data_IF_128224990381
#
_entry.id   IF_128224990381
#
_cell.length_a   1.000
_cell.length_b   1.000
_cell.length_c   1.000
_cell.angle_alpha   90.00
_cell.angle_beta   90.00
_cell.angle_gamma   90.00
#
_symmetry.space_group_name_H-M   'P 1'
#
loop_
_entity.id
_entity.type
_entity.pdbx_description
1 polymer ?
#
# COMPACT_ATOMS: atom_id res chain seq x y z
N UNK A 1 -3.42 -24.35 93.62
CA UNK A 1 -2.58 -24.11 92.31
C UNK A 1 -4.00 -24.51 91.22
N UNK A 2 -5.29 -24.54 91.01
CA UNK A 2 -5.48 -23.00 90.73
C UNK A 2 -6.56 -23.49 89.77
N UNK A 3 -8.09 -23.12 89.36
CA UNK A 3 -9.12 -22.58 90.09
C UNK A 3 -10.13 -22.45 89.23
N UNK A 4 -11.26 -22.93 89.79
CA UNK A 4 -12.68 -23.02 89.24
C UNK A 4 -13.32 -22.10 88.23
N UNK A 5 -13.83 -22.26 87.42
CA UNK A 5 -15.36 -21.66 87.36
C UNK A 5 -16.48 -22.03 85.69
N UNK A 6 -17.28 -22.81 86.32
CA UNK A 6 -18.72 -22.84 85.54
C UNK A 6 -19.20 -21.63 85.04
N UNK A 7 -19.70 -21.59 83.99
CA UNK A 7 -21.40 -21.02 83.94
C UNK A 7 -21.87 -22.03 82.70
N UNK A 8 -23.34 -22.33 83.13
CA UNK A 8 -23.92 -22.81 82.56
C UNK A 8 -24.93 -21.82 81.63
N UNK A 9 -25.37 -22.18 80.36
CA UNK A 9 -26.31 -21.42 79.52
C UNK A 9 -27.37 -22.39 78.66
N UNK A 10 -28.49 -23.34 79.32
CA UNK A 10 -29.50 -24.03 78.79
C UNK A 10 -30.69 -23.24 77.86
N UNK A 11 -30.57 -24.41 76.81
CA UNK A 11 -32.21 -24.37 75.95
C UNK A 11 -32.72 -23.67 75.48
N UNK A 12 -33.35 -23.30 74.57
CA UNK A 12 -34.66 -24.11 73.91
C UNK A 12 -34.44 -24.44 72.46
N UNK A 13 -34.58 -25.53 71.83
CA UNK A 13 -35.84 -26.48 71.21
C UNK A 13 -36.71 -25.20 70.25
N UNK A 14 -36.45 -25.20 68.84
CA UNK A 14 -37.73 -25.28 67.88
C UNK A 14 -37.67 -26.14 67.18
N UNK A 15 -38.44 -26.86 67.98
CA UNK A 15 -39.18 -28.06 66.88
C UNK A 15 -39.73 -27.68 65.34
N UNK A 16 -39.30 -27.77 64.31
CA UNK A 16 -40.49 -27.95 62.94
C UNK A 16 -40.60 -29.00 62.47
N UNK A 17 -41.33 -29.50 62.27
CA UNK A 17 -42.00 -30.63 61.87
C UNK A 17 -42.08 -30.01 60.43
N UNK A 18 -41.59 -31.46 59.46
CA UNK A 18 -41.43 -31.38 57.81
C UNK A 18 -40.57 -31.87 57.58
N UNK A 19 -40.25 -33.40 57.54
CA UNK A 19 -39.74 -34.12 56.29
C UNK A 19 -39.55 -33.49 54.57
N UNK A 20 -38.69 -33.08 54.43
CA UNK A 20 -37.89 -32.67 53.29
C UNK A 20 -36.48 -33.08 53.18
N UNK A 21 -36.17 -34.44 52.72
CA UNK A 21 -35.11 -34.52 52.79
C UNK A 21 -33.76 -33.54 52.02
N UNK A 22 -32.91 -32.98 53.15
CA UNK A 22 -32.27 -32.28 52.49
C UNK A 22 -31.18 -33.25 51.53
N UNK A 23 -31.40 -33.08 50.69
CA UNK A 23 -30.05 -33.67 49.48
C UNK A 23 -29.07 -32.28 49.92
N UNK A 24 -27.88 -33.16 50.83
CA UNK A 24 -26.99 -32.88 51.11
C UNK A 24 -25.82 -32.91 49.50
N UNK A 25 -26.14 -32.09 48.67
CA UNK A 25 -25.15 -31.90 47.55
C UNK A 25 -24.34 -31.67 47.70
N UNK A 26 -23.00 -32.76 47.79
CA UNK A 26 -21.51 -32.61 48.44
C UNK A 26 -21.21 -31.11 48.31
N UNK A 27 -20.40 -30.81 49.23
CA UNK A 27 -19.65 -29.21 48.71
C UNK A 27 -18.87 -29.27 47.46
N UNK A 28 -18.44 -30.57 46.81
CA UNK A 28 -17.80 -30.18 45.89
C UNK A 28 -18.59 -30.00 44.86
N UNK A 29 -20.03 -30.09 44.57
CA UNK A 29 -20.73 -29.79 43.31
C UNK A 29 -21.24 -28.32 43.17
N UNK A 30 -20.95 -27.60 44.34
CA UNK A 30 -21.39 -25.77 44.68
C UNK A 30 -19.74 -25.32 44.30
N UNK A 31 -18.96 -26.31 44.51
CA UNK A 31 -17.45 -25.31 43.70
C UNK A 31 -17.28 -25.01 42.29
N UNK A 32 -17.85 -26.03 41.90
CA UNK A 32 -17.59 -26.22 40.76
C UNK A 32 -19.11 -25.58 39.87
N UNK A 33 -20.18 -25.30 39.96
CA UNK A 33 -20.84 -24.75 39.68
C UNK A 33 -20.65 -23.25 39.87
N UNK A 34 -19.84 -22.54 40.80
CA UNK A 34 -19.45 -21.10 40.69
C UNK A 34 -18.66 -20.79 39.61
N UNK A 35 -17.28 -21.97 39.65
CA UNK A 35 -16.45 -21.55 38.94
C UNK A 35 -17.02 -21.59 37.16
N UNK A 36 -18.00 -22.84 36.50
CA UNK A 36 -18.09 -22.76 35.79
C UNK A 36 -19.07 -21.23 35.44
N UNK A 37 -19.90 -20.70 36.32
CA UNK A 37 -20.85 -19.05 36.17
C UNK A 37 -19.44 -18.38 36.03
N UNK A 38 -18.85 -18.42 37.00
CA UNK A 38 -17.75 -16.91 36.67
C UNK A 38 -17.27 -17.11 35.38
N UNK A 39 -16.97 -18.15 35.18
CA UNK A 39 -16.17 -18.54 33.46
C UNK A 39 -17.12 -18.14 32.50
N UNK A 40 -18.30 -18.12 32.52
CA UNK A 40 -19.44 -17.59 31.41
C UNK A 40 -19.70 -15.91 31.98
N UNK A 41 -19.87 -15.12 33.06
CA UNK A 41 -20.21 -14.25 33.50
C UNK A 41 -18.58 -13.45 32.90
N UNK A 42 -17.59 -14.17 32.47
CA UNK A 42 -16.35 -13.50 32.31
C UNK A 42 -16.21 -13.47 30.56
N UNK A 43 -16.78 -14.37 29.92
CA UNK A 43 -17.09 -14.76 28.73
C UNK A 43 -18.00 -13.52 28.08
N UNK A 44 -19.33 -13.65 28.64
CA UNK A 44 -19.94 -12.06 28.68
C UNK A 44 -19.47 -10.54 28.46
N UNK A 45 -19.05 -10.79 29.56
CA UNK A 45 -18.58 -9.79 29.55
C UNK A 45 -17.14 -8.94 29.23
N UNK A 46 -16.47 -10.00 28.80
CA UNK A 46 -16.00 -9.66 27.69
C UNK A 46 -16.20 -9.55 26.36
N UNK A 47 -17.24 -10.16 25.83
CA UNK A 47 -17.80 -10.15 24.50
C UNK A 47 -18.49 -8.85 24.10
N UNK A 48 -19.09 -8.45 25.43
CA UNK A 48 -19.43 -6.84 25.27
C UNK A 48 -18.28 -5.64 25.27
N UNK A 49 -17.46 -5.73 26.34
CA UNK A 49 -16.40 -4.50 26.40
C UNK A 49 -15.71 -4.88 24.76
N UNK A 50 -15.24 -6.09 24.29
CA UNK A 50 -14.34 -6.04 22.95
C UNK A 50 -15.53 -5.62 21.50
N UNK A 51 -17.29 -6.02 22.00
CA UNK A 51 -17.96 -5.34 20.90
C UNK A 51 -17.92 -3.30 21.36
N UNK A 52 -17.57 -3.30 22.46
CA UNK A 52 -17.86 -1.50 22.39
C UNK A 52 -16.89 -1.31 22.63
N UNK A 53 -15.32 -1.36 21.93
CA UNK A 53 -13.89 -0.85 22.12
C UNK A 53 -13.85 -0.35 20.80
N UNK A 54 -13.77 1.37 21.02
CA UNK A 54 -13.64 2.33 20.26
C UNK A 54 -12.44 2.03 18.99
N UNK A 55 -11.49 1.85 20.29
CA UNK A 55 -9.80 1.97 19.50
C UNK A 55 -8.94 0.67 19.98
N UNK A 56 -8.11 0.76 18.82
CA UNK A 56 -7.06 -0.38 19.10
C UNK A 56 -6.34 -0.55 20.23
N UNK A 57 -5.74 0.70 21.12
CA UNK A 57 -5.79 0.68 22.15
C UNK A 57 -6.65 0.44 23.22
N UNK A 58 -8.13 0.03 23.73
CA UNK A 58 -9.07 -0.33 24.30
C UNK A 58 -8.65 -1.78 23.97
N UNK A 59 -8.83 -2.43 22.86
CA UNK A 59 -8.63 -3.43 22.83
C UNK A 59 -7.75 -3.88 23.43
N UNK A 60 -6.36 -3.90 22.90
CA UNK A 60 -5.03 -4.35 23.85
C UNK A 60 -5.04 -4.34 25.24
N UNK A 61 -5.80 -3.21 25.98
CA UNK A 61 -5.87 -2.88 27.51
C UNK A 61 -7.20 -4.13 27.82
N UNK A 62 -8.02 -4.68 27.13
CA UNK A 62 -8.88 -5.70 27.13
C UNK A 62 -8.39 -7.08 27.31
N UNK A 63 -7.51 -7.19 26.28
CA UNK A 63 -6.47 -8.30 26.45
C UNK A 63 -5.80 -8.52 27.50
N UNK A 64 -5.03 -7.29 27.53
CA UNK A 64 -4.24 -7.60 28.99
C UNK A 64 -4.96 -8.21 30.51
N UNK A 65 -6.59 -7.21 30.09
CA UNK A 65 -7.47 -7.29 31.29
C UNK A 65 -7.57 -8.81 31.51
N UNK A 66 -8.15 -9.29 30.89
CA UNK A 66 -8.83 -11.05 30.03
C UNK A 66 -7.80 -12.30 30.23
N UNK A 67 -6.59 -11.78 28.93
CA UNK A 67 -5.91 -12.92 29.07
C UNK A 67 -4.32 -12.79 29.66
N UNK A 68 -4.37 -11.39 30.00
CA UNK A 68 -2.69 -11.50 30.60
C UNK A 68 -1.66 -12.15 32.25
N UNK A 69 -1.20 -12.47 32.03
CA UNK A 69 -0.27 -13.50 33.32
C UNK A 69 -0.89 -12.85 34.68
N UNK A 70 -1.91 -11.69 34.96
CA UNK A 70 -2.41 -11.56 36.10
C UNK A 70 -4.45 -11.71 35.66
N UNK A 71 -4.64 -11.78 33.80
CA UNK A 71 -6.03 -11.83 33.73
C UNK A 71 -7.41 -12.56 34.74
N UNK A 72 -8.01 -11.95 34.37
CA UNK A 72 -9.37 -12.54 34.95
C UNK A 72 -9.57 -14.16 34.62
N UNK A 73 -9.17 -14.57 33.19
CA UNK A 73 -9.04 -16.08 33.01
C UNK A 73 -8.14 -16.76 33.87
N UNK A 74 -6.82 -15.89 33.65
CA UNK A 74 -5.41 -16.94 34.45
C UNK A 74 -5.61 -17.23 35.94
N UNK A 75 -6.43 -16.14 36.82
CA UNK A 75 -7.05 -15.91 37.87
C UNK A 75 -7.62 -17.26 38.30
N UNK A 76 -8.87 -17.84 37.78
CA UNK A 76 -9.62 -18.98 37.87
C UNK A 76 -9.08 -20.06 37.34
N UNK A 77 -7.77 -19.93 36.53
CA UNK A 77 -6.85 -21.35 36.47
C UNK A 77 -6.14 -21.75 37.24
N UNK A 78 -5.36 -20.24 38.08
CA UNK A 78 -4.92 -20.92 39.18
C UNK A 78 -5.73 -21.18 40.59
N UNK A 79 -6.57 -21.05 40.52
CA UNK A 79 -7.46 -21.81 42.01
C UNK A 79 -8.18 -23.41 41.34
N UNK A 80 -8.16 -23.30 40.11
CA UNK A 80 -8.33 -25.09 39.74
C UNK A 80 -7.29 -26.00 40.85
N UNK A 81 -6.32 -25.38 41.23
CA UNK A 81 -5.49 -26.34 42.60
C UNK A 81 -6.23 -26.93 43.49
N UNK A 82 -7.12 -26.34 43.69
CA UNK A 82 -8.13 -27.02 44.59
C UNK A 82 -9.18 -28.15 44.01
N UNK A 83 -9.29 -28.16 43.32
CA UNK A 83 -10.10 -29.18 42.26
C UNK A 83 -9.54 -30.44 42.65
N UNK A 84 -10.56 -31.89 42.41
CA UNK A 84 -10.55 -32.93 42.40
C UNK A 84 -9.94 -33.46 41.30
N UNK A 85 -9.39 -34.65 41.16
CA UNK A 85 -8.74 -35.03 39.80
C UNK A 85 -9.79 -35.49 38.72
N UNK A 86 -10.80 -35.73 38.69
CA UNK A 86 -12.08 -35.84 37.78
C UNK A 86 -12.26 -34.67 37.25
N UNK A 87 -12.45 -33.77 37.99
CA UNK A 87 -13.26 -32.17 37.65
C UNK A 87 -12.29 -31.33 36.92
N UNK A 88 -10.74 -31.46 37.00
CA UNK A 88 -10.26 -30.39 36.70
C UNK A 88 -9.73 -30.51 35.01
N UNK A 89 -10.03 -32.01 34.10
CA UNK A 89 -10.26 -31.64 32.97
C UNK A 89 -11.10 -30.99 32.10
N UNK A 90 -12.44 -31.15 32.91
CA UNK A 90 -13.55 -30.53 32.29
C UNK A 90 -13.67 -28.83 32.67
N UNK A 91 -12.86 -28.44 33.67
CA UNK A 91 -12.93 -27.40 34.04
C UNK A 91 -11.78 -26.73 33.25
N UNK A 92 -10.52 -27.18 33.18
CA UNK A 92 -9.35 -26.80 31.97
C UNK A 92 -10.14 -26.84 30.34
N UNK A 93 -10.85 -27.25 30.28
CA UNK A 93 -11.41 -27.60 28.84
C UNK A 93 -12.40 -26.10 28.72
N UNK A 94 -13.97 -26.26 29.18
CA UNK A 94 -14.16 -24.78 29.60
C UNK A 94 -13.20 -23.51 29.07
N UNK A 95 -12.41 -23.45 30.30
CA UNK A 95 -11.35 -22.52 30.33
C UNK A 95 -10.42 -22.08 29.02
N UNK A 96 -10.19 -23.05 28.79
CA UNK A 96 -9.08 -22.80 27.41
C UNK A 96 -10.17 -22.53 25.79
N UNK A 97 -11.41 -22.96 26.04
CA UNK A 97 -12.37 -22.33 24.56
C UNK A 97 -12.91 -21.11 25.13
N UNK A 98 -12.90 -20.52 26.40
CA UNK A 98 -13.03 -19.41 26.71
C UNK A 98 -12.35 -18.55 26.53
N UNK A 99 -10.99 -18.62 26.64
CA UNK A 99 -9.58 -18.27 26.37
C UNK A 99 -9.77 -18.11 24.81
N UNK A 100 -9.69 -18.82 23.84
CA UNK A 100 -10.15 -18.81 22.59
C UNK A 100 -11.01 -18.58 21.66
N UNK A 101 -12.05 -18.17 22.36
CA UNK A 101 -13.24 -17.31 22.11
C UNK A 101 -12.86 -16.03 22.64
N UNK A 102 -12.20 -15.27 23.37
CA UNK A 102 -12.14 -14.07 23.70
C UNK A 102 -10.93 -14.00 22.36
N UNK A 103 -10.02 -14.04 22.66
CA UNK A 103 -9.04 -13.93 21.41
C UNK A 103 -9.62 -13.83 19.91
N UNK A 104 -10.37 -15.21 20.18
CA UNK A 104 -11.22 -14.76 18.22
C UNK A 104 -11.64 -13.50 18.22
N UNK A 105 -12.62 -13.07 19.16
CA UNK A 105 -13.30 -11.62 19.47
C UNK A 105 -12.32 -10.67 19.39
N UNK A 106 -11.09 -10.87 20.14
CA UNK A 106 -10.54 -9.64 20.20
C UNK A 106 -9.29 -9.27 18.80
N UNK A 107 -9.19 -10.77 17.60
CA UNK A 107 -8.47 -10.63 16.67
C UNK A 107 -9.50 -10.03 15.92
N UNK A 108 -10.85 -10.29 16.24
CA UNK A 108 -11.97 -10.17 14.74
C UNK A 108 -12.28 -8.28 14.97
N UNK A 109 -12.64 -8.07 16.29
CA UNK A 109 -12.31 -6.31 16.64
C UNK A 109 -11.50 -5.24 16.22
N UNK A 110 -10.17 -6.28 16.12
CA UNK A 110 -8.94 -5.48 15.97
C UNK A 110 -9.09 -5.58 14.48
N UNK A 111 -9.08 -6.33 13.60
CA UNK A 111 -9.35 -6.47 12.39
C UNK A 111 -10.34 -5.38 11.71
N UNK A 112 -11.45 -5.65 12.30
CA UNK A 112 -12.82 -4.43 11.97
C UNK A 112 -12.31 -2.58 12.39
N UNK A 113 -11.63 -2.64 13.13
CA UNK A 113 -10.93 -1.39 13.43
C UNK A 113 -9.93 -0.83 12.37
N UNK A 114 -8.85 -1.74 12.52
CA UNK A 114 -8.33 -1.64 11.25
C UNK A 114 -8.80 -1.39 9.72
N UNK A 115 -9.99 -1.74 9.55
CA UNK A 115 -10.37 -2.27 7.99
C UNK A 115 -11.16 -0.72 7.56
N UNK A 116 -11.64 -0.33 9.20
CA UNK A 116 -12.36 0.97 9.14
C UNK A 116 -12.01 2.23 8.94
N UNK A 117 -10.39 2.28 9.97
CA UNK A 117 -9.22 3.37 9.69
C UNK A 117 -8.89 3.30 8.41
N UNK A 118 -8.31 2.32 7.60
CA UNK A 118 -8.23 2.29 6.22
C UNK A 118 -9.21 2.39 5.21
N UNK A 119 -10.44 2.15 5.31
CA UNK A 119 -11.49 2.86 4.66
C UNK A 119 -11.69 4.37 4.60
N UNK A 120 -11.54 4.70 5.71
CA UNK A 120 -11.75 6.43 6.04
C UNK A 120 -11.28 6.96 5.34
N UNK A 121 -9.30 6.72 5.41
CA UNK A 121 -8.29 7.19 5.32
C UNK A 121 -8.20 6.86 3.39
N UNK A 122 -8.88 5.68 2.63
CA UNK A 122 -9.52 5.73 1.08
C UNK A 122 -10.12 6.63 0.97
N UNK A 123 -11.05 7.05 1.73
CA UNK A 123 -11.92 7.86 0.87
C UNK A 123 -11.28 9.45 1.61
N UNK A 124 -10.58 10.06 2.02
CA UNK A 124 -10.08 11.46 2.48
C UNK A 124 -8.53 11.27 1.22
N UNK A 125 -8.14 10.35 0.80
CA UNK A 125 -6.97 9.95 -0.03
C UNK A 125 -7.82 9.74 -1.40
N UNK A 126 -8.92 10.32 -1.44
CA UNK A 126 -9.74 9.80 -3.00
C UNK A 126 -9.48 11.39 -3.77
N UNK A 127 -8.36 11.51 -4.77
CA UNK A 127 -7.89 12.40 -5.73
C UNK A 127 -8.60 11.80 -7.41
N UNK A 128 -8.94 12.72 -7.73
CA UNK A 128 -9.53 12.79 -9.30
C UNK A 128 -8.28 12.98 -10.39
N UNK A 129 -8.48 11.11 -10.83
CA UNK A 129 -7.61 10.99 -11.99
C UNK A 129 -7.67 12.03 -13.30
N UNK A 130 -9.07 12.26 -13.36
CA UNK A 130 -8.75 13.06 -14.74
C UNK A 130 -8.66 14.44 -14.76
N UNK A 131 -8.01 14.98 -14.08
CA UNK A 131 -7.23 16.08 -13.63
C UNK A 131 -6.12 16.36 -14.42
N UNK A 132 -5.60 17.86 -15.23
CA UNK A 132 -4.54 17.69 -16.17
C UNK A 132 -2.84 17.88 -15.29
N UNK A 133 -2.10 17.15 -15.52
CA UNK A 133 -1.18 17.11 -14.60
C UNK A 133 -0.49 18.05 -15.13
N UNK A 134 0.77 18.67 -14.37
CA UNK A 134 1.86 19.54 -14.46
C UNK A 134 2.38 18.76 -15.64
N UNK A 135 2.43 19.41 -17.03
CA UNK A 135 3.26 18.63 -18.30
C UNK A 135 4.65 19.09 -18.76
N UNK A 136 5.50 18.94 -18.70
CA UNK A 136 6.48 19.53 -19.35
C UNK A 136 6.41 19.83 -20.63
N UNK A 137 7.44 21.17 -20.80
CA UNK A 137 6.89 22.15 -22.47
C UNK A 137 7.34 21.23 -23.06
N UNK A 138 6.82 20.60 -24.19
CA UNK A 138 6.86 20.06 -25.76
C UNK A 138 7.67 21.30 -26.97
N UNK A 139 8.54 21.11 -27.25
CA UNK A 139 9.17 21.78 -28.18
C UNK A 139 8.39 21.44 -29.66
N UNK A 140 8.54 22.17 -30.34
CA UNK A 140 8.01 22.12 -31.88
C UNK A 140 9.14 22.02 -32.92
N UNK A 141 8.98 20.85 -33.90
CA UNK A 141 9.86 21.33 -35.19
C UNK A 141 9.48 22.07 -36.20
N UNK A 142 10.67 22.80 -36.33
CA UNK A 142 10.26 23.81 -37.22
C UNK A 142 9.94 23.70 -38.80
N UNK A 143 8.72 24.55 -39.18
CA UNK A 143 7.77 23.90 -40.12
C UNK A 143 8.56 23.28 -41.38
N UNK A 144 9.87 24.03 -41.81
CA UNK A 144 10.57 24.02 -42.69
C UNK A 144 11.44 22.59 -42.87
N UNK A 145 11.55 22.19 -42.09
CA UNK A 145 11.69 20.57 -41.31
C UNK A 145 10.65 20.03 -41.98
N UNK A 146 9.57 20.08 -41.30
CA UNK A 146 8.59 19.12 -41.37
C UNK A 146 8.30 19.04 -42.78
N UNK A 147 8.34 19.94 -44.18
CA UNK A 147 8.00 20.37 -45.22
C UNK A 147 9.19 19.06 -45.45
N UNK A 148 10.87 19.82 -45.39
CA UNK A 148 11.76 19.10 -45.72
C UNK A 148 11.84 17.22 -45.54
N UNK A 149 11.07 16.79 -44.37
CA UNK A 149 11.11 15.39 -44.32
C UNK A 149 10.23 15.11 -45.08
N UNK A 150 9.26 15.37 -44.94
CA UNK A 150 7.81 14.53 -46.10
C UNK A 150 8.75 14.64 -47.55
N UNK A 151 9.26 15.71 -47.98
CA UNK A 151 9.61 15.43 -49.54
C UNK A 151 11.08 14.48 -49.37
N UNK A 152 11.88 14.37 -48.46
CA UNK A 152 13.11 13.28 -48.01
C UNK A 152 12.09 11.58 -48.35
N UNK A 153 11.28 12.02 -47.79
CA UNK A 153 10.45 10.70 -47.53
C UNK A 153 9.63 10.03 -48.93
N UNK A 154 9.25 10.85 -49.34
CA UNK A 154 8.68 10.46 -50.96
C UNK A 154 10.04 10.11 -51.57
N UNK A 155 11.00 10.55 -51.90
CA UNK A 155 12.12 10.26 -53.06
C UNK A 155 12.65 9.33 -52.50
N UNK A 156 13.13 9.08 -51.11
CA UNK A 156 13.58 7.53 -50.48
C UNK A 156 12.54 6.66 -51.02
N UNK A 157 11.12 6.61 -50.94
CA UNK A 157 10.11 5.74 -51.40
C UNK A 157 10.58 5.26 -52.57
N UNK A 158 10.95 6.66 -53.67
CA UNK A 158 11.18 6.26 -55.07
C UNK A 158 12.71 5.28 -54.93
N UNK A 159 13.50 5.29 -54.42
CA UNK A 159 14.99 4.59 -54.51
C UNK A 159 15.96 5.78 -54.36
N UNK A 160 15.63 7.06 -54.32
CA UNK A 160 16.65 8.27 -54.29
C UNK A 160 17.48 7.91 -52.67
N UNK A 161 18.44 8.68 -53.13
CA UNK A 161 19.70 8.90 -51.88
C UNK A 161 19.63 10.43 -51.33
N UNK A 162 19.88 10.69 -50.44
CA UNK A 162 19.28 12.12 -49.82
C UNK A 162 21.38 12.09 -49.80
N UNK A 163 21.84 13.61 -50.63
CA UNK A 163 23.05 13.71 -50.02
C UNK A 163 23.34 14.98 -49.58
N UNK A 164 23.90 15.02 -48.99
CA UNK A 164 24.62 16.73 -48.46
C UNK A 164 25.56 17.23 -48.86
N UNK A 165 26.07 18.56 -48.92
CA UNK A 165 26.93 19.37 -49.32
C UNK A 165 27.48 20.30 -48.69
N UNK A 166 28.67 20.84 -48.89
CA UNK A 166 28.92 22.68 -48.11
C UNK A 166 28.03 23.41 -48.29
N UNK A 167 27.86 24.37 -47.46
CA UNK A 167 27.32 25.50 -47.92
C UNK A 167 28.37 27.01 -48.46
N UNK A 168 29.47 26.81 -48.12
CA UNK A 168 30.43 27.53 -48.50
C UNK A 168 31.25 26.33 -49.67
N UNK A 169 31.01 27.43 -50.97
CA UNK A 169 31.91 26.50 -52.12
C UNK A 169 32.30 27.63 -52.98
N UNK A 170 33.13 26.87 -54.29
CA UNK A 170 34.04 27.29 -54.85
C UNK A 170 33.33 27.64 -56.51
N UNK A 171 33.82 28.64 -56.80
CA UNK A 171 33.05 29.26 -57.94
C UNK A 171 33.00 28.19 -58.73
N UNK A 172 33.69 27.30 -59.24
CA UNK A 172 34.26 26.25 -60.22
C UNK A 172 32.82 25.08 -59.90
N UNK A 173 32.56 24.62 -59.36
CA UNK A 173 31.68 23.93 -58.00
C UNK A 173 30.35 24.69 -58.80
N UNK A 174 30.08 25.85 -58.14
CA UNK A 174 28.64 26.96 -57.94
C UNK A 174 28.39 27.33 -59.53
N UNK A 175 29.45 27.41 -59.90
CA UNK A 175 28.66 28.30 -61.50
C UNK A 175 29.69 27.25 -62.91
N UNK A 176 30.96 27.02 -63.12
CA UNK A 176 32.01 26.79 -64.12
C UNK A 176 31.39 25.83 -64.54
N UNK A 177 31.05 24.44 -63.59
CA UNK A 177 30.59 23.27 -63.93
C UNK A 177 28.81 23.41 -64.28
N UNK A 178 28.64 24.21 -64.21
CA UNK A 178 27.11 23.99 -64.92
C UNK A 178 26.98 25.13 -66.20
N UNK A 179 28.26 24.99 -66.62
CA UNK A 179 28.40 26.03 -67.79
C UNK A 179 28.00 27.32 -67.62
N UNK A 180 28.53 28.14 -66.89
CA UNK A 180 28.35 29.58 -66.33
C UNK A 180 29.86 29.90 -65.94
N UNK A 181 30.50 30.56 -67.42
CA UNK A 181 31.29 31.41 -67.16
C UNK A 181 31.21 32.71 -66.42
N UNK A 182 32.37 32.97 -66.16
CA UNK A 182 32.65 34.72 -65.15
C UNK A 182 31.64 35.86 -65.59
N UNK A 183 32.43 36.41 -66.79
CA UNK A 183 30.93 36.99 -67.43
C UNK A 183 29.29 36.94 -67.85
N UNK A 184 28.89 35.33 -67.48
CA UNK A 184 27.52 34.70 -67.63
C UNK A 184 26.29 36.01 -66.89
N UNK A 185 25.21 36.36 -67.52
CA UNK A 185 24.71 37.06 -67.02
C UNK A 185 24.10 36.75 -66.19
N UNK A 186 24.02 35.30 -65.51
CA UNK A 186 23.13 34.41 -64.62
C UNK A 186 23.68 34.42 -63.73
N UNK A 187 24.88 35.23 -63.44
CA UNK A 187 26.00 34.85 -61.76
C UNK A 187 25.25 36.70 -61.40
N UNK A 188 25.25 37.43 -62.20
CA UNK A 188 24.51 38.81 -61.42
C UNK A 188 23.53 38.74 -61.07
N UNK A 189 22.44 38.00 -61.57
CA UNK A 189 21.13 37.54 -61.13
C UNK A 189 20.86 36.78 -59.89
N UNK A 190 21.71 36.15 -59.41
CA UNK A 190 21.74 35.47 -58.16
C UNK A 190 22.19 35.89 -56.84
N UNK A 191 22.27 37.11 -56.75
CA UNK A 191 22.93 38.29 -55.96
C UNK A 191 23.90 37.18 -54.81
N UNK A 192 24.98 36.48 -55.62
CA UNK A 192 25.42 35.87 -54.94
C UNK A 192 26.76 36.47 -53.81
N UNK A 193 26.74 36.01 -52.66
CA UNK A 193 27.90 35.97 -51.43
C UNK A 193 29.02 35.52 -51.59
N UNK A 194 29.82 36.57 -52.14
CA UNK A 194 31.52 36.41 -52.12
C UNK A 194 31.98 36.54 -50.99
N UNK A 195 33.05 35.77 -50.54
CA UNK A 195 33.93 35.53 -49.54
C UNK A 195 35.32 35.99 -50.09
N UNK A 196 35.55 35.69 -51.17
CA UNK A 196 36.78 36.21 -51.95
C UNK A 196 36.57 36.00 -53.44
N UNK A 197 37.05 36.27 -54.25
CA UNK A 197 37.16 36.01 -55.79
C UNK A 197 36.88 34.56 -56.39
N UNK A 198 37.48 33.44 -55.68
CA UNK A 198 37.33 32.19 -56.15
C UNK A 198 35.97 31.48 -54.78
N UNK A 199 36.20 31.58 -53.75
CA UNK A 199 35.17 31.39 -52.70
C UNK A 199 33.51 31.93 -52.31
N UNK A 200 32.38 31.58 -52.37
CA UNK A 200 31.28 31.82 -51.98
C UNK A 200 30.37 31.35 -51.58
N UNK A 201 28.87 31.98 -51.05
CA UNK A 201 28.32 30.74 -50.32
C UNK A 201 27.46 30.31 -51.86
N UNK A 202 27.03 28.92 -51.44
CA UNK A 202 26.22 28.64 -52.37
C UNK A 202 25.00 28.96 -52.64
N UNK A 203 24.44 29.72 -54.44
CA UNK A 203 23.24 30.07 -54.59
C UNK A 203 22.03 28.77 -54.73
N UNK A 204 22.62 27.42 -54.63
CA UNK A 204 21.81 26.39 -55.48
C UNK A 204 22.63 25.29 -54.79
N UNK A 205 21.73 23.62 -54.46
CA UNK A 205 22.65 22.75 -54.14
C UNK A 205 23.15 21.85 -55.32
N UNK A 206 23.03 22.47 -56.66
CA UNK A 206 23.98 21.72 -57.46
C UNK A 206 24.95 21.34 -57.14
N UNK A 207 25.75 22.34 -56.89
CA UNK A 207 27.21 21.75 -56.53
C UNK A 207 27.77 20.16 -55.90
N UNK A 208 26.74 19.91 -54.74
CA UNK A 208 26.84 18.66 -54.00
C UNK A 208 26.52 17.48 -54.86
N UNK A 209 26.09 17.66 -56.24
CA UNK A 209 25.85 16.55 -57.51
C UNK A 209 27.45 16.34 -57.93
N UNK A 210 28.01 17.48 -58.25
CA UNK A 210 29.50 17.60 -58.99
C UNK A 210 30.61 16.76 -58.29
N UNK A 211 30.04 17.12 -56.60
CA UNK A 211 31.45 16.47 -55.99
C UNK A 211 30.98 15.32 -55.46
N UNK A 212 29.66 14.44 -55.97
CA UNK A 212 29.39 13.31 -55.69
C UNK A 212 29.76 12.53 -57.04
N UNK A 213 30.20 13.24 -57.89
CA UNK A 213 30.36 12.74 -59.40
C UNK A 213 31.48 12.57 -59.21
N UNK A 214 32.37 13.39 -58.44
CA UNK A 214 33.59 12.71 -58.05
C UNK A 214 34.14 12.10 -57.67
N UNK A 215 33.16 11.60 -56.19
CA UNK A 215 33.33 10.78 -55.80
C UNK A 215 33.32 9.40 -56.42
N UNK A 216 32.16 8.97 -56.78
CA UNK A 216 31.47 8.12 -57.09
C UNK A 216 32.20 7.34 -58.64
N UNK A 217 33.11 8.36 -59.24
CA UNK A 217 34.24 7.85 -60.81
C UNK A 217 34.86 7.16 -60.42
N UNK A 218 35.20 5.97 -60.22
CA UNK A 218 35.62 4.61 -60.52
C UNK A 218 37.07 4.73 -62.33
#
# INVERSE_FOLDING_TARGET
>A
MGGTAELIGFVPVLTIHGGEAFLFAPVKEREELAMKQALEQIRQTADQLIAAAENERVVDELRVRFLGKKGEVTGILKQMGKLSAEERPVIGALANQVREDIDAHIRTRMKELADEAMAKRLEEEVIDVTLPGTQPVQGGIHPFHLVLSELKDIFLGMGFDVVGGPEVELDHYNFEMLNMPKSHPARDTQDTFYITENILLRTQTSPCRFALWKSTRL
#
